data_IF_506172115322
#
_entry.id   IF_506172115322
#
_cell.length_a   1.000
_cell.length_b   1.000
_cell.length_c   1.000
_cell.angle_alpha   90.00
_cell.angle_beta   90.00
_cell.angle_gamma   90.00
#
_symmetry.space_group_name_H-M   'P 1'
#
loop_
_entity.id
_entity.type
_entity.pdbx_description
1 polymer ?
#
# COMPACT_ATOMS: atom_id res chain seq x y z
N UNK A 1 8.29 -15.48 19.28
CA UNK A 1 7.24 -14.05 18.54
C UNK A 1 8.07 -13.44 18.05
N UNK A 2 8.03 -13.32 16.55
CA UNK A 2 8.45 -12.53 15.53
C UNK A 2 9.00 -11.23 15.34
N UNK A 3 10.32 -10.67 15.57
CA UNK A 3 10.70 -9.43 15.59
C UNK A 3 10.14 -8.24 14.74
N UNK A 4 9.13 -7.78 14.99
CA UNK A 4 8.43 -6.57 13.29
C UNK A 4 9.36 -5.93 13.89
N UNK A 5 9.21 -4.96 12.49
CA UNK A 5 10.02 -3.84 12.81
C UNK A 5 9.10 -2.57 14.19
N UNK A 6 8.14 -2.90 14.37
CA UNK A 6 7.67 -1.92 15.75
C UNK A 6 8.27 -2.69 17.12
N UNK A 7 8.14 -3.84 17.22
CA UNK A 7 9.21 -4.06 18.15
C UNK A 7 10.80 -3.91 18.03
N UNK A 8 11.28 -3.61 16.95
CA UNK A 8 12.58 -3.01 17.59
C UNK A 8 12.56 -2.02 17.67
N UNK A 9 11.95 -1.01 17.01
CA UNK A 9 11.86 -0.08 17.29
C UNK A 9 11.51 0.64 18.69
N UNK A 10 10.48 -0.08 19.29
CA UNK A 10 9.61 0.25 20.59
C UNK A 10 10.85 -0.10 21.50
N UNK A 11 11.72 -1.46 21.46
CA UNK A 11 12.75 -1.88 22.39
C UNK A 11 14.38 -1.24 21.96
N UNK A 12 14.29 0.37 20.89
CA UNK A 12 15.47 0.88 21.05
C UNK A 12 16.45 0.26 20.00
N UNK A 13 16.11 -0.82 19.34
CA UNK A 13 17.34 -1.90 18.60
C UNK A 13 17.28 -0.67 16.98
N UNK A 14 16.45 0.21 16.70
CA UNK A 14 16.19 1.06 15.14
C UNK A 14 15.19 2.04 15.82
N UNK A 15 15.54 3.14 14.82
CA UNK A 15 14.77 4.34 14.39
C UNK A 15 14.51 4.68 13.64
N UNK A 16 13.90 5.72 13.19
CA UNK A 16 13.27 6.35 11.99
C UNK A 16 14.81 6.43 10.84
N UNK A 17 15.78 6.92 11.90
CA UNK A 17 17.06 7.30 10.67
C UNK A 17 17.28 6.06 10.38
N UNK A 18 17.60 4.93 10.50
CA UNK A 18 17.96 3.88 9.96
C UNK A 18 16.68 3.15 9.00
N UNK A 19 15.54 3.84 8.47
CA UNK A 19 14.58 3.82 7.43
C UNK A 19 15.14 4.68 6.52
N UNK A 20 15.84 3.59 5.05
CA UNK A 20 16.77 4.56 4.02
C UNK A 20 15.13 4.80 3.05
N UNK A 21 14.64 4.51 2.54
CA UNK A 21 13.32 4.86 1.97
C UNK A 21 11.84 4.47 2.00
N UNK A 22 11.06 5.29 1.84
CA UNK A 22 9.40 4.60 1.74
C UNK A 22 9.24 4.09 0.18
N UNK A 23 8.34 3.25 -0.06
CA UNK A 23 7.80 3.22 -1.38
C UNK A 23 7.43 4.20 -2.26
N UNK A 24 7.07 5.21 -1.69
CA UNK A 24 6.55 6.23 -2.65
C UNK A 24 8.35 7.30 -3.09
N UNK A 25 9.08 7.12 -2.00
CA UNK A 25 10.30 7.72 -2.03
C UNK A 25 11.25 7.18 -3.65
N UNK A 26 11.09 5.95 -3.69
CA UNK A 26 11.71 4.83 -4.85
C UNK A 26 10.79 5.94 -6.19
N UNK A 27 9.76 5.04 -5.86
CA UNK A 27 8.32 5.79 -7.38
C UNK A 27 9.07 6.69 -7.79
N UNK A 28 9.14 7.95 -6.95
CA UNK A 28 8.85 9.40 -7.38
C UNK A 28 10.10 9.88 -7.29
N UNK A 29 11.77 8.87 -7.24
CA UNK A 29 12.84 8.81 -7.65
C UNK A 29 13.50 9.75 -6.65
N UNK A 30 13.11 9.98 -5.69
CA UNK A 30 13.88 10.92 -4.38
C UNK A 30 14.92 10.01 -4.11
N UNK A 31 14.84 8.61 -3.91
CA UNK A 31 16.08 7.59 -3.70
C UNK A 31 15.70 6.70 -4.22
N UNK A 32 17.27 6.14 -4.81
CA UNK A 32 17.29 5.25 -5.64
C UNK A 32 17.35 3.56 -4.80
N UNK A 33 16.60 2.65 -5.17
CA UNK A 33 16.66 1.66 -4.88
C UNK A 33 18.05 0.57 -4.52
N UNK A 34 18.29 -0.57 -4.69
CA UNK A 34 19.28 -1.45 -4.33
C UNK A 34 20.33 -0.38 -5.37
N UNK A 35 22.07 -0.53 -4.53
CA UNK A 35 22.66 -0.23 -5.54
C UNK A 35 23.81 -0.75 -5.90
N UNK A 36 23.73 -2.14 -5.50
CA UNK A 36 25.59 -3.16 -5.81
C UNK A 36 24.72 -4.51 -5.59
N UNK A 37 25.50 -5.08 -5.63
CA UNK A 37 25.61 -6.44 -5.62
C UNK A 37 25.18 -7.55 -4.13
N UNK A 38 26.11 -7.54 -3.29
CA UNK A 38 26.13 -7.86 -2.06
C UNK A 38 25.17 -6.75 -1.58
N UNK A 39 24.52 -6.04 -1.25
CA UNK A 39 23.52 -5.17 -0.45
C UNK A 39 22.34 -5.76 -0.14
N UNK A 40 21.86 -6.29 1.28
CA UNK A 40 20.53 -6.87 1.30
C UNK A 40 19.88 -5.85 1.31
N UNK A 41 18.69 -6.58 1.02
CA UNK A 41 17.49 -5.48 1.21
C UNK A 41 15.96 -5.69 2.11
N UNK A 42 15.41 -4.98 2.99
CA UNK A 42 14.65 -5.78 4.18
C UNK A 42 13.26 -4.89 3.59
N UNK A 43 12.29 -5.55 2.95
CA UNK A 43 11.12 -4.07 3.25
C UNK A 43 9.99 -4.94 4.27
N UNK A 44 9.54 -3.88 4.96
CA UNK A 44 8.44 -3.97 5.75
C UNK A 44 6.87 -3.72 5.36
N UNK A 45 6.44 -4.12 5.11
CA UNK A 45 4.85 -4.01 4.67
C UNK A 45 3.55 -4.22 5.24
N UNK A 46 3.51 -2.85 6.24
CA UNK A 46 2.12 -3.04 6.87
C UNK A 46 0.45 -3.33 6.40
N UNK A 47 0.84 -2.75 4.79
CA UNK A 47 -0.17 -2.37 4.27
C UNK A 47 -0.69 -0.97 4.37
N UNK A 48 -1.32 -0.60 3.08
CA UNK A 48 -2.02 0.66 2.81
C UNK A 48 -3.58 0.79 1.84
N UNK A 49 -4.49 1.10 2.23
CA UNK A 49 -5.92 0.69 2.38
C UNK A 49 -5.87 1.97 0.90
N UNK A 50 -4.72 3.07 0.53
CA UNK A 50 -4.89 3.56 -0.76
C UNK A 50 -4.67 2.71 -1.73
N UNK A 51 -3.73 1.70 -1.74
CA UNK A 51 -3.04 1.17 -2.84
C UNK A 51 -4.65 0.13 -3.10
N UNK A 52 -5.35 -0.49 -1.78
CA UNK A 52 -6.70 -1.25 -2.39
C UNK A 52 -7.85 -0.44 -2.89
N UNK A 53 -7.88 1.03 -2.57
CA UNK A 53 -8.78 1.70 -3.51
C UNK A 53 -8.38 2.14 -4.79
N UNK A 54 -7.10 2.78 -4.73
CA UNK A 54 -6.66 2.52 -6.70
C UNK A 54 -6.83 1.23 -7.47
N UNK A 55 -6.26 0.45 -6.75
CA UNK A 55 -6.66 -0.84 -7.89
C UNK A 55 -7.96 -0.96 -7.91
N UNK A 56 -9.00 -1.22 -6.59
CA UNK A 56 -10.30 -1.48 -6.84
C UNK A 56 -11.08 -0.68 -8.04
N UNK A 57 -10.36 0.66 -8.32
CA UNK A 57 -11.44 1.88 -9.49
C UNK A 57 -10.91 1.55 -10.18
N UNK A 58 -9.09 1.04 -10.71
CA UNK A 58 -8.69 0.55 -11.91
C UNK A 58 -9.42 -0.41 -12.77
N UNK A 59 -10.22 -1.93 -11.24
CA UNK A 59 -10.77 -2.90 -12.13
C UNK A 59 -12.23 -2.34 -12.22
N UNK A 60 -12.75 -1.61 -11.29
CA UNK A 60 -13.98 -1.30 -11.55
C UNK A 60 -14.38 -0.67 -12.64
N UNK A 61 -13.49 0.58 -13.06
CA UNK A 61 -13.55 1.11 -14.52
C UNK A 61 -13.41 0.01 -15.81
N UNK A 62 -12.42 -0.89 -15.62
CA UNK A 62 -12.19 -2.15 -16.40
C UNK A 62 -13.63 -2.85 -16.74
N UNK A 63 -14.04 -2.88 -15.58
CA UNK A 63 -15.30 -3.91 -15.83
C UNK A 63 -16.04 -3.33 -16.05
N UNK A 64 -17.00 -1.90 -15.53
CA UNK A 64 -17.71 -0.81 -16.48
C UNK A 64 -17.88 -1.32 -18.19
N UNK A 65 -16.60 -0.75 -18.60
CA UNK A 65 -15.80 -0.34 -19.69
C UNK A 65 -16.67 -2.24 -20.51
N UNK A 66 -16.47 -3.30 -19.51
CA UNK A 66 -16.49 -4.56 -20.55
C UNK A 66 -17.72 -4.98 -20.14
N UNK A 67 -19.19 -4.87 -19.55
CA UNK A 67 -19.68 -5.11 -19.02
C UNK A 67 -20.07 -5.81 -18.22
N UNK A 68 -19.20 -6.11 -17.28
CA UNK A 68 -18.68 -7.48 -16.44
C UNK A 68 -19.23 -6.94 -15.40
N UNK A 69 -19.69 -7.99 -14.48
CA UNK A 69 -20.30 -7.57 -13.05
C UNK A 69 -22.13 -7.38 -12.74
N UNK A 70 -22.51 -7.17 -11.46
CA UNK A 70 -23.77 -6.86 -11.19
C UNK A 70 -24.25 -5.35 -11.06
N UNK A 71 -25.17 -4.62 -11.40
CA UNK A 71 -25.46 -3.42 -10.65
C UNK A 71 -26.66 -3.77 -10.00
N UNK A 72 -26.86 -3.37 -8.88
CA UNK A 72 -27.41 -3.32 -7.65
C UNK A 72 -27.91 -2.31 -7.54
N UNK A 73 -29.29 -2.05 -7.01
CA UNK A 73 -30.17 -1.41 -6.74
C UNK A 73 -29.77 -0.82 -4.79
N UNK A 74 -28.93 0.46 -5.25
CA UNK A 74 -28.81 0.74 -3.50
C UNK A 74 -29.75 0.98 -2.54
N UNK A 75 -31.02 1.80 -3.16
CA UNK A 75 -32.23 1.54 -1.75
C UNK A 75 -33.72 1.68 -3.04
N UNK A 76 -34.46 1.21 -2.50
CA UNK A 76 -35.80 0.82 -2.47
C UNK A 76 -36.55 2.54 -2.61
N UNK A 77 -36.51 3.06 -1.20
CA UNK A 77 -36.93 4.28 -1.10
C UNK A 77 -35.99 4.72 0.16
N UNK A 78 -35.05 6.13 -0.74
CA UNK A 78 -34.24 6.54 0.05
C UNK A 78 -34.46 7.69 0.90
N UNK A 79 -34.11 7.12 2.32
CA UNK A 79 -34.35 7.76 3.82
C UNK A 79 -33.94 8.99 3.89
N UNK A 80 -33.15 9.44 3.24
CA UNK A 80 -32.40 10.93 2.98
C UNK A 80 -32.55 11.59 1.85
N UNK A 81 -33.46 12.01 1.20
CA UNK A 81 -33.81 13.17 0.33
C UNK A 81 -34.60 13.82 0.74
#
# INVERSE_FOLDING_TARGET
MGDTMAYMFRDGKIDDSRIDASVSDLMAGRKSGRDNDDQLTYTCNVGLGLYDVAIAARVYQYAKENGIGQKLKLWDEPIMV
#
